data_IF_153054642418
#
_entry.id   IF_153054642418
#
_cell.length_a   1.000
_cell.length_b   1.000
_cell.length_c   1.000
_cell.angle_alpha   90.00
_cell.angle_beta   90.00
_cell.angle_gamma   90.00
#
_symmetry.space_group_name_H-M   'P 1'
#
loop_
_entity.id
_entity.type
_entity.pdbx_description
1 polymer ?
#
# COMPACT_ATOMS: atom_id res chain seq x y z
N UNK A 1 -7.64 33.65 2.46
CA UNK A 1 -6.61 32.96 1.55
C UNK A 1 -5.21 33.01 2.72
N UNK A 2 -4.87 31.46 2.72
CA UNK A 2 -4.19 30.90 3.36
C UNK A 2 -2.71 31.93 3.35
N UNK A 3 -1.44 32.16 4.02
CA UNK A 3 -0.55 33.11 3.64
C UNK A 3 0.70 31.99 2.76
N UNK A 4 0.45 30.81 3.07
CA UNK A 4 1.94 29.44 2.36
C UNK A 4 0.88 29.58 0.76
N UNK A 5 -0.14 30.04 0.55
CA UNK A 5 -0.28 30.13 -1.27
C UNK A 5 0.18 31.29 -1.79
N UNK A 6 1.07 32.11 -0.76
CA UNK A 6 1.75 33.28 -1.54
C UNK A 6 3.10 33.38 -1.99
N UNK A 7 4.13 31.95 -1.33
CA UNK A 7 5.31 31.39 -1.05
C UNK A 7 5.11 30.83 -2.49
N UNK A 8 6.44 30.96 -3.35
CA UNK A 8 7.00 30.45 -4.60
C UNK A 8 6.70 28.87 -4.46
N UNK A 9 6.49 27.98 -5.35
CA UNK A 9 6.01 26.46 -5.29
C UNK A 9 7.27 25.49 -5.01
N UNK A 10 8.59 25.84 -5.25
CA UNK A 10 9.72 25.30 -4.54
C UNK A 10 9.82 25.24 -3.47
N UNK A 11 9.70 26.24 -2.31
CA UNK A 11 9.22 26.45 -1.13
C UNK A 11 8.20 25.65 -0.53
N UNK A 12 7.20 25.49 -0.85
CA UNK A 12 6.02 24.88 -0.43
C UNK A 12 6.29 23.37 -0.53
N UNK A 13 6.98 22.94 -1.78
CA UNK A 13 6.92 21.79 -2.28
C UNK A 13 8.46 21.30 -1.33
N UNK A 14 9.49 22.06 -1.01
CA UNK A 14 10.44 21.38 0.11
C UNK A 14 10.01 21.45 1.60
N UNK A 15 8.52 22.25 1.70
CA UNK A 15 8.20 22.21 3.34
C UNK A 15 7.41 20.73 3.04
N UNK A 16 6.83 20.72 2.28
CA UNK A 16 6.07 19.16 1.94
C UNK A 16 6.61 17.84 1.86
N UNK A 17 8.07 18.06 1.34
CA UNK A 17 8.94 17.09 1.86
C UNK A 17 9.37 16.30 2.81
N UNK A 18 9.11 17.28 3.54
CA UNK A 18 9.58 17.01 5.35
C UNK A 18 8.80 16.51 6.04
N UNK A 19 7.20 16.50 5.98
CA UNK A 19 6.09 16.37 6.54
C UNK A 19 5.82 14.60 6.41
N UNK A 20 5.55 14.13 7.60
CA UNK A 20 5.03 12.63 7.72
C UNK A 20 4.05 12.27 6.00
N UNK A 21 4.09 10.81 6.10
CA UNK A 21 3.52 10.35 4.75
C UNK A 21 1.41 11.02 5.13
N UNK A 22 1.15 10.83 6.58
CA UNK A 22 -0.09 11.31 7.05
C UNK A 22 -0.14 12.75 6.63
N UNK A 23 0.75 13.33 7.37
CA UNK A 23 0.41 14.88 6.65
C UNK A 23 0.52 15.45 5.30
N UNK A 24 1.02 14.44 4.49
CA UNK A 24 1.05 15.02 3.32
C UNK A 24 -0.20 14.47 2.41
N UNK A 25 -0.66 13.46 2.79
CA UNK A 25 -1.70 12.96 2.53
C UNK A 25 -2.88 13.93 2.95
N UNK A 26 -2.87 14.46 4.15
CA UNK A 26 -3.82 15.73 4.39
C UNK A 26 -3.83 16.65 4.08
N UNK A 27 -2.27 17.08 3.36
CA UNK A 27 -2.43 18.48 2.99
C UNK A 27 -2.79 18.89 1.48
N UNK A 28 -2.33 17.27 1.02
CA UNK A 28 -3.20 17.39 -0.32
C UNK A 28 -4.51 17.24 -0.53
N UNK A 29 -4.95 16.68 0.68
CA UNK A 29 -6.64 16.80 0.89
C UNK A 29 -7.44 18.64 0.88
N UNK A 30 -6.51 19.45 0.80
CA UNK A 30 -6.53 21.14 1.41
C UNK A 30 -6.65 21.76 -0.23
N UNK A 31 -6.13 21.48 -0.88
CA UNK A 31 -6.23 22.24 -2.05
C UNK A 31 -5.39 21.74 -3.24
N UNK A 32 -6.40 21.88 -4.58
CA UNK A 32 -5.52 21.50 -5.85
C UNK A 32 -4.45 21.58 -5.93
N UNK A 33 -3.42 22.93 -5.26
CA UNK A 33 -2.11 23.07 -6.15
C UNK A 33 -1.55 22.31 -4.87
N UNK A 34 -1.63 21.98 -4.03
CA UNK A 34 -1.12 20.91 -2.87
C UNK A 34 -1.08 19.63 -3.30
N UNK A 35 -2.47 18.98 -3.92
CA UNK A 35 -2.66 17.74 -4.32
C UNK A 35 -1.51 17.58 -5.36
N UNK A 36 -1.64 18.34 -6.62
CA UNK A 36 -0.78 18.49 -7.68
C UNK A 36 0.29 17.98 -6.90
N UNK A 37 0.90 18.57 -6.52
CA UNK A 37 2.44 18.52 -5.79
C UNK A 37 2.64 17.09 -4.89
N UNK A 38 1.75 17.06 -4.03
CA UNK A 38 1.83 15.29 -3.71
C UNK A 38 1.63 14.73 -4.38
N UNK A 39 1.15 14.48 -5.62
CA UNK A 39 1.11 13.27 -6.69
C UNK A 39 2.53 13.86 -7.51
N UNK A 40 3.13 14.83 -7.81
CA UNK A 40 4.45 14.93 -8.19
C UNK A 40 5.62 14.40 -7.37
N UNK A 41 5.37 14.47 -5.76
CA UNK A 41 6.65 14.11 -5.00
C UNK A 41 6.61 13.19 -4.78
N UNK A 42 8.21 12.29 -4.61
CA UNK A 42 7.90 10.97 -4.70
C UNK A 42 9.00 10.49 -3.67
N UNK A 43 8.72 9.65 -2.47
CA UNK A 43 9.18 9.68 -1.07
C UNK A 43 9.56 8.04 -0.69
N UNK A 44 10.41 8.14 0.40
CA UNK A 44 10.46 6.38 0.89
C UNK A 44 9.71 6.55 2.39
N UNK A 45 9.30 5.35 2.36
CA UNK A 45 8.28 4.64 3.50
C UNK A 45 9.55 3.45 3.83
N UNK A 46 10.36 3.66 5.21
CA UNK A 46 11.30 2.12 5.46
C UNK A 46 9.68 1.30 6.21
N UNK A 47 9.05 1.29 6.73
CA UNK A 47 8.16 0.07 6.74
C UNK A 47 6.96 0.55 6.84
N UNK A 48 5.92 0.23 6.37
CA UNK A 48 4.20 0.39 6.39
C UNK A 48 3.62 -0.93 6.00
N UNK A 49 2.42 -0.55 7.55
CA UNK A 49 1.62 -1.81 7.32
C UNK A 49 0.23 -0.87 7.10
N UNK A 50 -0.72 -1.90 6.49
CA UNK A 50 -2.04 -1.70 5.95
C UNK A 50 -2.64 -2.69 6.49
N UNK A 51 -3.73 -2.86 7.44
CA UNK A 51 -4.50 -3.30 7.82
C UNK A 51 -6.16 -3.59 7.87
N UNK A 52 -6.71 -4.36 8.48
CA UNK A 52 -8.35 -4.18 8.33
C UNK A 52 -8.47 -4.36 9.65
N UNK A 53 -9.47 -3.96 10.84
CA UNK A 53 -9.42 -4.48 12.26
C UNK A 53 -11.25 -4.39 11.96
N UNK A 54 -11.28 -5.06 13.29
CA UNK A 54 -13.00 -5.29 13.98
C UNK A 54 -13.02 -3.29 14.48
N UNK A 55 -14.03 -3.19 14.78
CA UNK A 55 -14.60 -2.08 15.86
C UNK A 55 -14.49 -2.47 17.24
N UNK A 56 -14.30 -3.42 17.30
CA UNK A 56 -14.42 -3.97 18.71
C UNK A 56 -13.32 -4.69 19.34
N UNK A 57 -12.21 -4.69 18.61
CA UNK A 57 -10.93 -4.79 18.92
C UNK A 57 -9.99 -3.72 19.39
N UNK A 58 -9.93 -3.69 20.47
CA UNK A 58 -8.85 -2.59 20.94
C UNK A 58 -7.67 -2.52 20.30
N UNK A 59 -7.25 -1.87 19.25
CA UNK A 59 -6.15 -1.67 18.68
C UNK A 59 -5.40 -1.50 19.88
N UNK A 60 -4.37 -2.49 20.21
CA UNK A 60 -2.97 -2.50 20.89
C UNK A 60 -2.17 -2.71 19.85
N UNK A 61 -1.72 -1.08 19.51
CA UNK A 61 -0.24 -1.12 18.71
C UNK A 61 0.47 -0.05 19.39
N UNK A 62 1.86 -0.64 19.82
CA UNK A 62 3.11 0.47 20.31
C UNK A 62 3.95 -0.09 19.03
N UNK A 63 3.63 0.43 17.79
CA UNK A 63 5.10 0.65 16.88
C UNK A 63 5.17 1.77 16.16
N UNK A 64 6.45 2.36 15.82
CA UNK A 64 6.99 3.54 15.30
C UNK A 64 6.34 3.92 14.06
N UNK A 65 5.59 2.46 13.21
CA UNK A 65 5.72 2.39 12.15
C UNK A 65 4.05 3.42 10.68
N UNK A 66 4.77 3.47 9.64
CA UNK A 66 3.73 4.16 9.14
C UNK A 66 2.02 3.16 9.07
N UNK A 67 1.30 3.78 9.50
CA UNK A 67 0.07 2.76 9.07
C UNK A 67 -1.03 2.70 8.95
N UNK A 68 -2.57 2.31 7.95
CA UNK A 68 -3.10 2.76 7.67
C UNK A 68 -4.21 1.29 7.94
N UNK A 69 -5.37 2.30 8.84
CA UNK A 69 -6.49 1.22 9.19
C UNK A 69 -7.39 0.94 8.63
N UNK A 70 -7.93 0.63 8.47
CA UNK A 70 -9.62 0.12 7.87
C UNK A 70 -10.37 -0.44 8.28
N UNK A 71 -11.82 -0.28 8.79
CA UNK A 71 -12.81 -0.80 9.68
C UNK A 71 -13.37 -1.84 9.18
N UNK A 72 -14.09 -2.77 9.48
CA UNK A 72 -15.06 -3.68 8.53
C UNK A 72 -16.00 -2.71 8.23
N UNK A 73 -16.61 -2.01 9.25
CA UNK A 73 -18.31 -1.71 9.21
C UNK A 73 -17.83 -0.33 8.43
N UNK A 74 -17.01 0.28 7.59
CA UNK A 74 -16.97 1.77 6.79
C UNK A 74 -16.33 1.26 5.36
N UNK A 75 -17.17 1.80 4.50
CA UNK A 75 -16.99 1.82 3.21
C UNK A 75 -15.38 3.08 3.01
N UNK A 76 -14.83 2.66 2.12
CA UNK A 76 -13.74 3.42 2.00
C UNK A 76 -13.51 3.47 0.47
N UNK A 77 -12.76 4.84 -0.23
CA UNK A 77 -11.99 4.84 -1.37
C UNK A 77 -10.83 4.31 -1.27
N UNK A 78 -10.68 3.63 -2.64
CA UNK A 78 -8.79 2.86 -3.01
C UNK A 78 -7.77 4.52 -3.14
N UNK A 79 -8.66 5.57 -3.00
CA UNK A 79 -7.75 7.05 -3.51
C UNK A 79 -6.45 7.00 -2.86
N UNK A 80 -6.53 6.61 -1.73
CA UNK A 80 -5.43 6.84 -0.82
C UNK A 80 -3.93 5.92 -1.16
N UNK A 81 -4.60 4.75 -1.66
CA UNK A 81 -3.87 3.77 -1.45
C UNK A 81 -3.51 3.53 -2.49
N UNK A 82 -4.06 4.42 -4.13
CA UNK A 82 -3.26 4.45 -5.25
C UNK A 82 -2.46 5.82 -5.28
N UNK A 83 -2.88 6.69 -4.52
CA UNK A 83 -1.49 7.51 -4.60
C UNK A 83 -0.05 7.35 -3.75
N UNK A 84 -0.53 6.34 -2.28
CA UNK A 84 1.04 5.60 -2.09
C UNK A 84 1.72 4.97 -3.08
N UNK A 85 0.58 3.77 -4.13
CA UNK A 85 1.13 3.14 -4.72
C UNK A 85 2.21 3.98 -5.63
N UNK A 86 1.35 4.77 -6.25
CA UNK A 86 2.40 5.94 -6.86
C UNK A 86 3.53 7.04 -6.87
N UNK A 87 3.52 7.27 -5.26
CA UNK A 87 4.37 8.44 -4.72
C UNK A 87 5.02 7.60 -3.82
N UNK A 88 4.84 6.68 -2.92
CA UNK A 88 6.00 5.93 -2.50
C UNK A 88 6.76 4.71 -2.42
N UNK A 89 8.18 4.59 -2.49
CA UNK A 89 8.72 3.62 -2.44
C UNK A 89 8.89 2.65 -1.00
N UNK A 90 8.69 2.00 -0.62
CA UNK A 90 8.43 1.12 0.50
C UNK A 90 9.55 0.24 0.91
N UNK A 91 10.15 0.26 2.00
CA UNK A 91 11.42 -0.79 2.69
C UNK A 91 10.41 -2.26 2.56
N UNK A 92 9.30 -2.02 3.70
CA UNK A 92 8.58 -3.36 4.31
C UNK A 92 7.22 -2.89 3.75
N UNK A 93 6.38 -3.96 3.22
CA UNK A 93 5.12 -3.21 3.29
C UNK A 93 4.14 -4.74 3.86
N UNK A 94 3.59 -4.44 4.77
CA UNK A 94 2.47 -5.79 5.58
C UNK A 94 1.34 -5.62 5.13
N UNK A 95 0.85 -6.27 4.63
CA UNK A 95 -0.57 -5.90 4.36
C UNK A 95 -1.57 -7.04 4.85
N UNK A 96 -2.57 -6.71 5.98
CA UNK A 96 -3.30 -7.65 6.28
C UNK A 96 -4.66 -7.48 6.27
N UNK A 97 -5.54 -7.93 5.15
CA UNK A 97 -7.31 -7.38 4.77
C UNK A 97 -7.83 -8.66 5.15
N UNK A 98 -9.07 -8.42 5.81
CA UNK A 98 -10.11 -9.59 6.19
C UNK A 98 -11.51 -9.57 5.62
N UNK A 99 -12.03 -8.97 4.69
CA UNK A 99 -12.80 -8.69 3.73
C UNK A 99 -12.79 -8.88 2.55
N UNK A 100 -13.98 -9.67 1.50
CA UNK A 100 -13.99 -10.14 0.47
C UNK A 100 -14.61 -8.93 -0.73
N UNK A 101 -14.92 -7.97 -0.20
CA UNK A 101 -15.60 -6.48 -1.11
C UNK A 101 -14.60 -6.62 -1.96
N UNK A 102 -15.66 -5.66 -2.86
CA UNK A 102 -14.52 -4.99 -4.61
C UNK A 102 -13.59 -4.16 -3.94
N UNK A 103 -13.86 -3.43 -2.72
CA UNK A 103 -12.56 -2.86 -1.99
C UNK A 103 -10.97 -3.71 -1.91
N UNK A 104 -11.65 -4.30 -1.53
CA UNK A 104 -10.06 -5.77 -1.22
C UNK A 104 -9.72 -5.80 -2.13
N UNK A 105 -10.45 -6.65 -3.48
CA UNK A 105 -10.01 -6.69 -4.38
C UNK A 105 -9.30 -5.62 -5.57
N UNK A 106 -9.30 -4.66 -5.29
CA UNK A 106 -9.01 -3.35 -5.28
C UNK A 106 -7.60 -3.06 -5.18
N UNK A 107 -7.67 -3.11 -3.41
CA UNK A 107 -6.39 -3.05 -3.01
C UNK A 107 -5.30 -4.00 -3.25
N UNK A 108 -5.63 -5.37 -3.14
CA UNK A 108 -4.96 -6.24 -4.01
C UNK A 108 -4.25 -5.81 -5.41
N UNK A 109 -4.93 -5.75 -6.20
CA UNK A 109 -4.83 -5.30 -7.49
C UNK A 109 -3.63 -3.95 -7.48
N UNK A 110 -4.20 -3.14 -6.73
CA UNK A 110 -3.03 -1.85 -6.32
C UNK A 110 -1.78 -2.42 -6.09
N UNK A 111 -1.63 -3.48 -5.40
CA UNK A 111 0.01 -3.84 -4.66
C UNK A 111 1.09 -4.10 -6.18
N UNK A 112 1.03 -4.75 -7.22
CA UNK A 112 1.47 -4.77 -8.17
C UNK A 112 2.17 -3.45 -8.76
N UNK A 113 1.57 -2.30 -8.29
CA UNK A 113 1.71 -0.83 -8.73
C UNK A 113 2.69 -0.46 -8.13
N UNK A 114 3.17 -0.67 -6.56
CA UNK A 114 3.93 -0.35 -5.54
C UNK A 114 5.48 -0.25 -6.01
N UNK A 115 6.35 0.54 -5.77
CA UNK A 115 7.86 0.09 -5.29
C UNK A 115 8.29 -0.80 -4.45
N UNK A 116 8.47 -1.80 -3.77
CA UNK A 116 8.31 -2.77 -2.64
C UNK A 116 9.84 -2.95 -2.64
N UNK A 117 10.48 -2.87 -1.50
CA UNK A 117 11.54 -3.89 -1.04
C UNK A 117 10.58 -5.51 -0.75
N UNK A 118 10.66 -5.27 0.07
CA UNK A 118 9.62 -6.35 0.56
C UNK A 118 8.07 -6.54 0.68
N UNK A 119 7.80 -7.81 0.47
CA UNK A 119 6.30 -7.43 0.82
C UNK A 119 6.06 -8.90 1.51
N UNK A 120 4.92 -8.49 2.83
CA UNK A 120 4.53 -9.89 3.41
C UNK A 120 2.83 -9.55 3.18
N UNK A 121 2.24 -10.54 2.84
CA UNK A 121 0.71 -10.97 2.57
C UNK A 121 -0.07 -11.77 3.57
N UNK A 122 -0.46 -11.30 4.47
CA UNK A 122 -1.66 -12.04 5.23
C UNK A 122 -2.97 -11.87 4.57
N UNK A 123 -3.21 -13.15 4.78
CA UNK A 123 -4.87 -13.38 3.88
C UNK A 123 -5.80 -13.80 5.40
N UNK A 124 -6.37 -13.43 6.26
CA UNK A 124 -7.29 -14.25 7.31
C UNK A 124 -8.30 -15.38 7.14
N UNK A 125 -9.24 -14.83 5.87
CA UNK A 125 -10.01 -15.72 5.35
C UNK A 125 -9.41 -16.49 4.55
N UNK A 126 -9.58 -17.60 4.35
CA UNK A 126 -9.45 -18.51 3.26
C UNK A 126 -9.66 -19.21 1.75
N UNK A 127 -11.03 -18.22 2.07
CA UNK A 127 -11.62 -17.75 0.31
C UNK A 127 -10.74 -16.87 -0.39
N UNK A 128 -10.74 -15.76 0.19
CA UNK A 128 -10.06 -14.62 -0.68
C UNK A 128 -8.70 -15.01 -1.12
N UNK A 129 -8.14 -15.59 -0.33
CA UNK A 129 -6.83 -16.37 -0.48
C UNK A 129 -6.84 -17.42 -1.73
N UNK A 130 -8.16 -18.02 -1.77
CA UNK A 130 -7.93 -18.96 -2.75
C UNK A 130 -8.49 -18.76 -3.90
N UNK A 131 -9.09 -17.49 -4.01
CA UNK A 131 -9.99 -16.31 -5.18
C UNK A 131 -8.54 -15.57 -5.91
N UNK A 132 -7.87 -15.04 -5.09
CA UNK A 132 -6.74 -14.43 -5.30
C UNK A 132 -5.46 -14.71 -5.84
N UNK A 133 -4.94 -15.90 -5.29
CA UNK A 133 -3.54 -16.45 -4.95
C UNK A 133 -3.59 -17.46 -6.14
N UNK A 134 -3.73 -16.91 -7.22
CA UNK A 134 -3.56 -17.73 -8.60
C UNK A 134 -2.40 -17.55 -9.15
N UNK A 135 -1.75 -18.24 -9.75
CA UNK A 135 -0.62 -17.95 -10.92
C UNK A 135 -0.16 -16.78 -11.24
N UNK A 136 -1.40 -16.07 -12.46
CA UNK A 136 -0.94 -14.77 -12.85
C UNK A 136 -0.51 -13.81 -11.84
N UNK A 137 -1.45 -13.63 -10.54
CA UNK A 137 -1.45 -12.66 -9.63
C UNK A 137 -0.17 -12.94 -8.95
N UNK A 138 0.24 -14.25 -8.37
CA UNK A 138 1.99 -14.37 -8.19
C UNK A 138 2.93 -13.87 -9.15
N UNK A 139 2.77 -13.88 -9.99
CA UNK A 139 3.90 -13.51 -11.23
C UNK A 139 4.27 -12.05 -10.92
N UNK A 140 2.81 -11.42 -10.84
CA UNK A 140 2.64 -9.85 -10.93
C UNK A 140 3.50 -9.31 -9.41
N UNK A 141 3.16 -9.99 -8.98
CA UNK A 141 4.05 -9.31 -7.29
C UNK A 141 5.62 -10.14 -6.98
N UNK A 142 5.97 -10.90 -8.13
CA UNK A 142 7.08 -11.11 -8.09
C UNK A 142 8.06 -10.28 -9.01
N UNK A 143 7.15 -9.30 -10.08
CA UNK A 143 7.72 -8.62 -10.37
C UNK A 143 7.74 -7.11 -9.93
N UNK A 144 6.92 -6.90 -8.98
CA UNK A 144 6.69 -5.98 -8.21
C UNK A 144 7.56 -5.39 -6.66
N UNK A 145 8.28 -6.92 -6.47
CA UNK A 145 8.89 -6.40 -4.85
C UNK A 145 10.15 -7.59 -5.26
N UNK A 146 11.22 -7.42 -4.34
CA UNK A 146 12.42 -8.71 -4.53
C UNK A 146 12.32 -9.40 -3.21
N UNK A 147 11.58 -9.67 -2.17
CA UNK A 147 11.11 -10.53 -1.36
C UNK A 147 9.90 -10.73 -1.32
N UNK A 148 9.53 -11.98 -1.27
CA UNK A 148 7.93 -12.10 -0.86
C UNK A 148 7.51 -12.80 0.35
N UNK A 149 6.78 -12.77 1.43
CA UNK A 149 6.35 -13.61 2.44
C UNK A 149 4.73 -13.88 1.95
N UNK A 150 4.69 -15.17 1.69
CA UNK A 150 3.69 -15.82 1.60
C UNK A 150 2.52 -16.70 2.28
N UNK A 151 1.95 -16.68 3.03
CA UNK A 151 1.46 -18.04 3.05
C UNK A 151 -0.31 -18.34 2.49
N UNK A 152 0.22 -19.57 2.77
CA UNK A 152 -0.86 -20.95 2.26
C UNK A 152 -0.90 -20.66 0.80
N UNK A 153 0.16 -21.05 -0.03
CA UNK A 153 0.26 -20.93 -1.48
C UNK A 153 -0.98 -22.38 -2.33
N UNK A 154 -1.76 -22.92 -1.57
CA UNK A 154 -1.93 -23.90 -2.67
C UNK A 154 -2.39 -24.81 -3.47
N UNK A 155 -2.85 -23.09 -4.44
CA UNK A 155 -2.62 -22.58 -5.85
C UNK A 155 -1.92 -22.26 -6.86
N UNK A 156 -0.77 -22.07 -6.30
CA UNK A 156 0.54 -21.50 -7.13
C UNK A 156 0.97 -22.89 -7.78
N UNK A 157 0.90 -23.27 -9.12
CA UNK A 157 1.75 -24.32 -9.70
C UNK A 157 2.95 -24.70 -9.67
N UNK A 158 3.45 -25.21 -10.39
CA UNK A 158 4.71 -25.77 -10.44
C UNK A 158 5.91 -25.14 -11.22
N UNK A 159 4.83 -24.91 -12.43
CA UNK A 159 5.22 -24.09 -13.48
C UNK A 159 5.32 -22.50 -13.14
N UNK A 160 4.67 -21.93 -12.70
CA UNK A 160 4.60 -20.48 -11.80
C UNK A 160 5.80 -20.32 -10.92
N UNK A 161 6.00 -21.60 -10.29
CA UNK A 161 7.45 -21.18 -9.70
C UNK A 161 8.44 -21.55 -10.04
N UNK A 162 8.93 -22.57 -11.47
CA UNK A 162 9.75 -22.37 -12.24
C UNK A 162 9.47 -21.05 -12.93
N UNK A 163 8.66 -20.23 -13.41
CA UNK A 163 8.85 -19.18 -13.81
C UNK A 163 9.81 -17.72 -13.57
N UNK A 164 9.10 -18.28 -12.14
CA UNK A 164 9.97 -17.03 -11.12
C UNK A 164 11.34 -17.75 -10.68
N UNK A 165 12.03 -18.93 -10.99
CA UNK A 165 13.10 -19.24 -10.93
C UNK A 165 14.21 -18.65 -12.28
N UNK A 166 13.08 -18.58 -13.21
CA UNK A 166 14.19 -18.28 -14.59
C UNK A 166 14.49 -16.69 -14.40
N UNK A 167 13.49 -16.46 -13.38
CA UNK A 167 14.04 -14.66 -13.73
C UNK A 167 14.96 -14.42 -12.61
N UNK A 168 15.28 -15.18 -11.54
CA UNK A 168 16.25 -14.51 -10.64
C UNK A 168 17.59 -15.36 -10.80
N UNK A 169 17.91 -16.13 -12.04
CA UNK A 169 19.22 -16.75 -12.48
C UNK A 169 19.34 -15.64 -13.56
#
# INVERSE_FOLDING_TARGET
QFPIFALPTELISHSISSLSMEDRLRVAGVNKKLNIMELESKYHVEKMMIEEVSAHEKVMCTFSDQRITFYEEKSYSSDCIRRISKNASIGYLTIVLTGSKKFHREIYNLIKEFDIGELNLGFERHQMLKEMMVDSFFLDLTKACKIIYLYDCEKITSEALYQVYQVIL
#
